data_IF_653572013029
#
_entry.id   IF_653572013029
#
_cell.length_a   1.000
_cell.length_b   1.000
_cell.length_c   1.000
_cell.angle_alpha   90.00
_cell.angle_beta   90.00
_cell.angle_gamma   90.00
#
_symmetry.space_group_name_H-M   'P 1'
#
loop_
_entity.id
_entity.type
_entity.pdbx_description
1 polymer ?
#
# COMPACT_ATOMS: atom_id res chain seq x y z
N UNK A 1 18.50 -23.87 -22.06
CA UNK A 1 19.15 -24.53 -20.97
C UNK A 1 18.19 -24.23 -19.43
N UNK A 2 18.74 -25.37 -19.11
CA UNK A 2 17.42 -25.23 -17.94
C UNK A 2 18.60 -24.98 -16.50
N UNK A 3 18.65 -23.89 -15.86
CA UNK A 3 19.45 -23.75 -14.57
C UNK A 3 19.36 -24.70 -13.28
N UNK A 4 19.10 -25.54 -13.85
CA UNK A 4 18.65 -27.08 -12.86
C UNK A 4 20.33 -27.33 -12.26
N UNK A 5 19.73 -27.35 -10.83
CA UNK A 5 20.75 -27.60 -10.08
C UNK A 5 21.07 -29.20 -10.07
N UNK A 6 22.39 -29.76 -10.60
CA UNK A 6 22.86 -30.71 -10.79
C UNK A 6 22.59 -32.10 -9.44
N UNK A 7 22.80 -31.67 -8.17
CA UNK A 7 23.11 -32.27 -7.08
C UNK A 7 21.04 -32.63 -6.87
N UNK A 8 20.53 -31.69 -6.47
CA UNK A 8 18.72 -31.54 -6.08
C UNK A 8 17.85 -31.38 -7.06
N UNK A 9 17.85 -30.88 -8.44
CA UNK A 9 17.21 -31.05 -9.41
C UNK A 9 16.39 -29.52 -9.19
N UNK A 10 16.60 -28.85 -8.44
CA UNK A 10 15.94 -27.42 -8.41
C UNK A 10 16.73 -26.18 -9.22
N UNK A 11 15.72 -25.69 -9.77
CA UNK A 11 16.09 -24.36 -10.57
C UNK A 11 16.77 -23.68 -9.61
N UNK A 12 17.82 -22.57 -10.03
CA UNK A 12 18.58 -21.44 -9.12
C UNK A 12 18.72 -21.85 -8.05
N UNK A 13 19.16 -23.24 -7.32
CA UNK A 13 19.44 -23.69 -6.61
C UNK A 13 20.41 -22.77 -5.88
N UNK A 14 20.06 -21.81 -4.57
CA UNK A 14 21.05 -21.10 -3.95
C UNK A 14 22.46 -22.04 -2.87
N UNK A 15 21.82 -23.26 -2.45
CA UNK A 15 22.86 -24.49 -1.32
C UNK A 15 23.59 -24.97 -2.38
N UNK A 16 23.59 -24.99 -3.97
CA UNK A 16 24.45 -25.28 -4.30
C UNK A 16 24.85 -24.70 -5.83
N UNK A 17 24.75 -23.29 -5.46
CA UNK A 17 24.95 -22.10 -6.30
C UNK A 17 26.73 -22.26 -7.11
N UNK A 18 27.65 -22.55 -6.19
CA UNK A 18 29.07 -23.11 -7.36
C UNK A 18 28.67 -23.58 -8.17
N UNK A 19 27.70 -24.97 -8.10
CA UNK A 19 27.64 -26.55 -8.85
C UNK A 19 27.15 -25.70 -10.24
N UNK A 20 26.12 -25.03 -10.32
CA UNK A 20 25.43 -24.76 -11.56
C UNK A 20 26.06 -23.03 -12.05
N UNK A 21 26.19 -22.29 -11.42
CA UNK A 21 26.59 -20.99 -11.36
C UNK A 21 27.66 -20.56 -12.45
N UNK A 22 27.22 -20.09 -13.52
CA UNK A 22 28.85 -19.47 -14.51
C UNK A 22 28.10 -18.34 -14.98
N UNK A 23 29.18 -16.67 -14.72
CA UNK A 23 28.98 -15.58 -15.38
C UNK A 23 29.31 -15.48 -17.12
N UNK A 24 29.69 -16.99 -17.46
CA UNK A 24 29.97 -16.42 -18.91
C UNK A 24 28.78 -16.95 -19.72
N UNK A 25 27.86 -17.86 -19.04
CA UNK A 25 26.81 -18.74 -19.92
C UNK A 25 25.39 -18.52 -19.69
N UNK A 26 25.56 -17.69 -18.23
CA UNK A 26 24.18 -17.41 -17.49
C UNK A 26 23.40 -16.16 -18.24
N UNK A 27 22.42 -16.62 -19.22
CA UNK A 27 21.60 -15.92 -19.63
C UNK A 27 20.52 -14.73 -18.36
N UNK A 28 21.25 -13.72 -18.67
CA UNK A 28 21.09 -12.47 -17.26
C UNK A 28 19.75 -11.92 -17.72
N UNK A 29 19.50 -11.97 -19.24
CA UNK A 29 18.18 -11.00 -19.89
C UNK A 29 17.00 -12.32 -19.48
N UNK A 30 16.89 -13.39 -19.10
CA UNK A 30 15.65 -13.95 -18.77
C UNK A 30 15.80 -14.54 -17.00
N UNK A 31 17.44 -14.75 -16.38
CA UNK A 31 17.60 -14.69 -15.49
C UNK A 31 17.86 -14.12 -13.78
N UNK A 32 17.81 -13.29 -14.51
CA UNK A 32 18.11 -11.44 -13.40
C UNK A 32 17.30 -11.51 -12.45
N UNK A 33 16.07 -11.76 -12.73
CA UNK A 33 15.50 -11.68 -11.46
C UNK A 33 15.51 -13.02 -10.44
N UNK A 34 15.87 -13.90 -10.81
CA UNK A 34 15.70 -15.66 -10.55
C UNK A 34 16.99 -15.18 -9.21
N UNK A 35 17.87 -14.60 -9.95
CA UNK A 35 19.32 -14.49 -8.78
C UNK A 35 19.36 -13.72 -7.87
N UNK A 36 18.36 -12.74 -7.79
CA UNK A 36 18.09 -11.70 -6.84
C UNK A 36 16.78 -12.41 -6.14
N UNK A 37 16.25 -13.37 -6.40
CA UNK A 37 14.97 -13.88 -5.62
C UNK A 37 15.55 -15.10 -5.12
N UNK A 38 16.38 -16.05 -5.61
CA UNK A 38 16.87 -17.38 -4.97
C UNK A 38 18.19 -17.23 -4.87
N UNK A 39 18.71 -16.23 -5.40
CA UNK A 39 20.40 -16.27 -4.98
C UNK A 39 20.91 -15.18 -4.34
N UNK A 40 19.73 -14.15 -3.18
CA UNK A 40 20.87 -12.83 -3.13
C UNK A 40 21.72 -12.84 -1.93
N UNK A 41 21.71 -14.30 -1.05
CA UNK A 41 22.76 -14.62 -0.39
C UNK A 41 23.96 -14.69 -1.05
N UNK A 42 24.41 -14.80 -2.22
CA UNK A 42 25.70 -14.70 -3.06
C UNK A 42 25.67 -13.84 -4.24
N UNK A 43 24.73 -12.46 -3.91
CA UNK A 43 24.88 -11.10 -4.63
C UNK A 43 26.29 -11.10 -4.84
N UNK A 44 27.33 -10.90 -4.18
CA UNK A 44 28.74 -10.05 -4.55
C UNK A 44 29.29 -11.51 -6.05
N UNK A 45 28.81 -12.77 -5.79
CA UNK A 45 29.31 -13.43 -6.56
C UNK A 45 28.75 -13.68 -8.26
N UNK A 46 26.96 -12.49 -8.82
CA UNK A 46 26.37 -12.40 -9.74
C UNK A 46 26.40 -11.37 -10.15
N UNK A 47 26.26 -10.49 -9.29
CA UNK A 47 26.61 -8.88 -9.41
C UNK A 47 27.06 -8.70 -10.36
N UNK A 48 26.38 -8.12 -11.71
CA UNK A 48 27.16 -6.95 -13.00
C UNK A 48 26.39 -6.03 -13.05
N UNK A 49 26.45 -5.24 -13.21
CA UNK A 49 25.19 -4.03 -13.41
C UNK A 49 25.37 -3.51 -14.56
N UNK A 50 26.64 -4.56 -15.79
CA UNK A 50 26.38 -4.31 -17.12
C UNK A 50 25.91 -5.07 -17.68
N UNK A 51 25.57 -6.26 -17.13
CA UNK A 51 24.89 -7.47 -17.67
C UNK A 51 23.58 -8.10 -16.98
N UNK A 52 23.34 -7.37 -16.03
CA UNK A 52 21.83 -7.41 -15.26
C UNK A 52 20.53 -7.04 -15.97
N UNK A 53 19.79 -7.67 -16.23
CA UNK A 53 18.76 -7.41 -16.59
C UNK A 53 17.32 -6.19 -16.16
N UNK A 54 17.79 -4.74 -16.04
CA UNK A 54 17.21 -3.66 -15.38
C UNK A 54 15.95 -3.29 -15.35
N UNK A 55 15.20 -3.63 -17.01
CA UNK A 55 13.89 -3.37 -17.22
C UNK A 55 13.17 -4.88 -17.03
N UNK A 56 13.31 -5.38 -16.70
CA UNK A 56 13.05 -6.96 -15.94
C UNK A 56 13.20 -7.17 -14.84
N UNK A 57 13.76 -6.51 -14.02
CA UNK A 57 14.36 -7.05 -12.76
C UNK A 57 14.98 -6.56 -12.12
N UNK A 58 14.98 -5.36 -12.04
CA UNK A 58 15.81 -4.44 -10.73
C UNK A 58 14.41 -3.82 -9.74
N UNK A 59 13.29 -4.20 -10.18
CA UNK A 59 12.01 -3.70 -8.87
C UNK A 59 12.37 -5.34 -7.82
N UNK A 60 13.16 -6.37 -8.42
CA UNK A 60 13.45 -7.72 -7.61
C UNK A 60 14.76 -7.31 -6.69
N UNK A 61 15.23 -6.32 -6.97
CA UNK A 61 16.61 -6.09 -6.38
C UNK A 61 16.51 -5.32 -5.32
N UNK A 62 14.89 -4.43 -4.86
CA UNK A 62 14.73 -3.49 -4.45
C UNK A 62 14.09 -4.46 -3.20
N UNK A 63 12.97 -6.01 -3.77
CA UNK A 63 12.69 -6.43 -2.64
C UNK A 63 13.68 -7.45 -2.25
N UNK A 64 14.39 -8.19 -2.97
CA UNK A 64 15.21 -9.23 -2.42
C UNK A 64 16.64 -9.00 -2.04
N UNK A 65 16.79 -7.76 -2.56
CA UNK A 65 18.00 -7.65 -1.68
C UNK A 65 18.65 -5.91 -1.49
N UNK A 66 17.86 -5.62 -0.67
CA UNK A 66 17.44 -4.26 -0.29
C UNK A 66 18.48 -4.03 0.50
N UNK A 67 19.48 -4.97 1.93
CA UNK A 67 20.61 -4.82 2.56
C UNK A 67 21.91 -4.56 1.18
N UNK A 68 21.64 -4.46 0.03
CA UNK A 68 22.96 -3.98 -1.03
C UNK A 68 22.32 -2.60 -1.75
N UNK A 69 21.72 -2.46 -1.36
CA UNK A 69 21.05 -0.58 -2.10
C UNK A 69 22.02 -0.29 -1.97
N UNK A 70 23.23 0.36 -1.75
CA UNK A 70 24.09 0.98 -1.99
C UNK A 70 24.98 0.63 -3.13
N UNK A 71 24.44 -0.91 -3.51
CA UNK A 71 25.51 -1.21 -4.40
C UNK A 71 25.04 -1.37 -5.78
N UNK A 72 23.82 -1.94 -5.81
CA UNK A 72 22.94 -1.80 -7.13
C UNK A 72 22.29 -0.54 -7.18
N UNK A 73 22.22 0.84 -6.21
CA UNK A 73 21.38 1.63 -6.63
C UNK A 73 22.11 2.50 -8.06
N UNK A 74 20.85 2.42 -9.13
CA UNK A 74 21.31 3.34 -10.40
C UNK A 74 20.07 3.83 -10.80
N UNK A 75 19.65 4.87 -10.56
CA UNK A 75 18.91 5.92 -10.61
C UNK A 75 18.38 5.78 -12.08
N UNK A 76 19.13 5.60 -13.04
CA UNK A 76 19.46 5.63 -14.80
C UNK A 76 18.98 4.39 -15.19
N UNK A 77 19.43 3.37 -14.68
CA UNK A 77 18.50 2.13 -14.81
C UNK A 77 17.80 1.35 -14.40
N UNK A 78 16.99 2.05 -12.99
CA UNK A 78 16.43 1.20 -12.48
C UNK A 78 15.23 1.30 -12.75
N UNK A 79 14.01 0.17 -12.88
CA UNK A 79 12.47 0.61 -14.08
C UNK A 79 11.62 1.13 -12.89
N UNK A 80 11.49 2.39 -13.03
CA UNK A 80 10.45 3.07 -12.00
C UNK A 80 9.03 2.92 -12.18
N UNK A 81 8.87 2.48 -13.86
CA UNK A 81 7.13 2.13 -14.02
C UNK A 81 6.91 0.88 -13.50
N UNK A 82 7.60 0.01 -13.10
CA UNK A 82 7.32 -1.31 -12.54
C UNK A 82 7.68 -1.56 -11.24
N UNK A 83 8.51 -0.73 -10.81
CA UNK A 83 9.22 -1.27 -9.24
C UNK A 83 9.57 0.20 -8.41
N UNK A 84 8.76 0.93 -8.33
CA UNK A 84 8.28 2.51 -7.85
C UNK A 84 7.88 2.13 -6.41
N UNK A 85 6.85 1.26 -6.13
CA UNK A 85 6.31 0.98 -5.43
C UNK A 85 7.21 0.04 -4.12
N UNK A 86 8.30 -0.88 -4.68
CA UNK A 86 8.60 -2.11 -4.15
C UNK A 86 10.21 -0.90 -3.59
N UNK A 87 10.71 0.38 -3.84
CA UNK A 87 11.27 1.19 -3.56
C UNK A 87 10.73 1.71 -2.09
N UNK A 88 9.37 2.08 -2.06
CA UNK A 88 8.92 2.91 -1.60
C UNK A 88 8.85 1.68 -0.35
N UNK A 89 8.37 0.47 -0.09
CA UNK A 89 8.16 -0.81 0.43
C UNK A 89 9.22 -1.27 1.16
N UNK A 90 10.28 -1.36 0.47
CA UNK A 90 11.55 -2.51 0.49
C UNK A 90 12.52 -1.76 0.82
N UNK A 91 12.61 0.03 0.21
CA UNK A 91 13.93 0.82 0.48
C UNK A 91 13.74 2.12 1.33
N UNK A 92 12.42 1.73 2.23
CA UNK A 92 11.87 3.05 2.46
C UNK A 92 13.56 3.83 3.02
N UNK A 93 13.88 3.06 4.15
CA UNK A 93 15.64 3.56 4.71
C UNK A 93 16.31 4.27 4.36
N UNK A 94 15.90 4.00 2.68
CA UNK A 94 16.70 4.69 1.69
C UNK A 94 16.15 6.39 0.96
N UNK A 95 14.98 6.53 1.40
CA UNK A 95 14.40 7.52 0.51
C UNK A 95 15.04 8.43 -0.01
N UNK A 96 15.66 9.03 0.88
CA UNK A 96 16.88 9.94 0.27
C UNK A 96 17.64 10.24 -0.86
N UNK A 97 17.98 8.88 -0.81
CA UNK A 97 19.29 8.42 -2.42
C UNK A 97 17.75 7.98 -3.26
N UNK A 98 16.97 7.37 -3.44
CA UNK A 98 16.00 7.25 -4.24
C UNK A 98 14.80 8.40 -5.05
N UNK A 99 14.51 8.94 -3.91
CA UNK A 99 13.69 10.17 -4.22
C UNK A 99 13.57 10.85 -5.53
N UNK A 100 13.04 10.46 -6.64
CA UNK A 100 12.74 11.67 -7.72
C UNK A 100 11.24 11.28 -7.82
N UNK A 101 10.51 12.66 -7.34
CA UNK A 101 9.23 13.39 -7.83
C UNK A 101 9.04 13.03 -9.31
N UNK A 102 9.72 13.18 -10.18
CA UNK A 102 9.76 12.80 -11.63
C UNK A 102 9.50 11.97 -12.80
N UNK A 103 10.03 11.06 -11.81
CA UNK A 103 10.19 9.64 -12.39
C UNK A 103 9.32 8.40 -11.22
N UNK A 104 9.39 8.73 -10.13
CA UNK A 104 8.08 7.99 -9.62
C UNK A 104 7.16 7.45 -9.96
N UNK A 105 6.64 6.38 -9.93
CA UNK A 105 5.50 5.89 -10.66
C UNK A 105 4.05 6.20 -9.29
N UNK A 106 3.24 7.30 -9.67
CA UNK A 106 2.58 7.43 -8.50
C UNK A 106 0.98 6.71 -8.73
N UNK A 107 0.97 6.29 -10.42
CA UNK A 107 -0.31 5.29 -9.72
C UNK A 107 -0.28 4.35 -9.48
N UNK A 108 0.48 3.39 -9.93
CA UNK A 108 1.18 1.54 -8.74
C UNK A 108 1.28 2.38 -6.82
N UNK A 109 2.72 3.56 -7.02
CA UNK A 109 3.19 3.70 -6.25
C UNK A 109 2.86 4.47 -4.50
N UNK A 110 1.78 5.09 -4.82
CA UNK A 110 1.26 6.32 -4.04
C UNK A 110 0.36 5.71 -2.44
N UNK A 111 0.25 4.62 -3.03
CA UNK A 111 -0.37 4.13 -1.49
C UNK A 111 0.89 3.39 -0.82
N UNK A 112 2.12 2.82 -1.20
CA UNK A 112 3.21 2.63 -0.65
C UNK A 112 4.10 4.15 0.50
N UNK A 113 3.72 4.97 -0.64
CA UNK A 113 4.17 6.15 -0.01
C UNK A 113 3.81 6.41 1.08
N UNK A 114 2.37 6.32 1.00
CA UNK A 114 1.85 6.46 2.57
C UNK A 114 1.92 5.46 3.48
N UNK A 115 2.10 4.52 3.09
CA UNK A 115 2.26 3.23 3.93
C UNK A 115 3.58 3.06 4.95
N UNK A 116 4.43 2.93 3.98
CA UNK A 116 6.24 2.82 3.96
C UNK A 116 6.79 4.13 4.28
N UNK A 117 6.51 5.11 3.41
CA UNK A 117 7.34 6.20 3.40
C UNK A 117 6.39 7.79 4.07
N UNK A 118 5.55 7.55 5.03
CA UNK A 118 4.86 8.70 5.83
C UNK A 118 5.98 9.23 6.55
N UNK A 119 6.80 8.65 7.42
CA UNK A 119 8.23 9.99 7.80
C UNK A 119 8.80 10.81 7.47
N UNK A 120 8.65 10.61 5.73
CA UNK A 120 8.86 11.47 4.93
C UNK A 120 7.65 12.61 4.05
N UNK A 121 6.77 12.36 4.67
CA UNK A 121 5.60 12.87 4.14
C UNK A 121 5.44 14.16 3.49
N UNK A 122 6.68 15.37 4.37
CA UNK A 122 6.63 16.67 3.34
C UNK A 122 7.51 16.65 2.39
N UNK A 123 8.27 15.57 1.86
CA UNK A 123 9.04 15.58 0.86
C UNK A 123 8.48 14.45 -0.45
N UNK A 124 7.50 13.76 -0.06
CA UNK A 124 7.00 13.29 -1.47
C UNK A 124 5.17 13.97 -1.74
N UNK A 125 4.84 14.86 -0.49
CA UNK A 125 3.40 15.12 -0.84
C UNK A 125 2.90 15.60 -1.67
N UNK A 126 2.62 15.23 -2.79
CA UNK A 126 2.21 15.99 -4.12
C UNK A 126 0.66 15.62 -4.25
N UNK A 127 -0.60 16.38 -3.79
CA UNK A 127 -1.76 16.40 -4.32
C UNK A 127 -2.13 16.56 -5.82
N UNK A 128 -1.14 16.58 -6.90
CA UNK A 128 -1.57 16.63 -7.86
C UNK A 128 -1.51 15.67 -8.83
N UNK A 129 -0.29 14.63 -8.47
CA UNK A 129 0.03 13.46 -8.94
C UNK A 129 -0.07 12.29 -7.75
N UNK A 130 -0.84 12.36 -6.83
CA UNK A 130 -1.27 11.64 -5.63
C UNK A 130 -2.58 10.28 -6.31
N UNK A 131 -2.49 9.27 -6.42
CA UNK A 131 -3.14 8.49 -7.05
C UNK A 131 -4.37 8.53 -5.50
N UNK A 132 -5.43 9.48 -6.07
CA UNK A 132 -6.35 9.45 -4.85
C UNK A 132 -7.24 8.03 -5.22
N UNK A 133 -7.60 7.85 -6.59
CA UNK A 133 -8.78 6.91 -6.31
C UNK A 133 -8.16 5.61 -5.81
N UNK A 134 -6.99 5.04 -6.09
CA UNK A 134 -6.56 3.61 -5.13
C UNK A 134 -6.19 4.12 -4.12
N UNK A 135 -5.52 5.08 -3.59
CA UNK A 135 -4.60 5.25 -2.28
C UNK A 135 -4.88 6.07 -1.31
N UNK A 136 -6.64 6.93 -1.67
CA UNK A 136 -7.07 7.93 -0.47
C UNK A 136 -7.40 7.16 0.71
N UNK A 137 -7.89 5.97 0.66
CA UNK A 137 -7.45 5.35 2.34
C UNK A 137 -6.15 5.19 2.89
N UNK A 138 -4.36 5.20 2.13
CA UNK A 138 -3.65 4.77 2.99
C UNK A 138 -3.26 6.35 3.25
N UNK A 139 -3.75 7.26 3.08
CA UNK A 139 -3.39 9.14 3.82
C UNK A 139 -4.54 9.00 4.64
N UNK A 140 -5.56 8.66 4.81
CA UNK A 140 -6.14 8.39 5.95
C UNK A 140 -5.84 7.23 7.49
N UNK A 141 -5.09 6.47 7.15
CA UNK A 141 -4.31 4.97 7.54
C UNK A 141 -3.13 5.85 8.42
N UNK A 142 -2.27 6.05 7.39
CA UNK A 142 -0.59 6.07 7.48
C UNK A 142 -0.28 7.95 7.60
N UNK A 143 -1.00 8.81 7.54
CA UNK A 143 -0.76 9.62 7.10
C UNK A 143 -1.47 10.81 7.83
N UNK A 144 -2.34 10.42 8.73
CA UNK A 144 -3.49 10.95 9.77
C UNK A 144 -2.92 12.33 10.39
N UNK A 145 -1.75 11.83 10.75
CA UNK A 145 -0.94 13.94 10.77
C UNK A 145 -1.18 14.66 10.64
N UNK A 146 -0.62 14.38 9.49
CA UNK A 146 -1.06 15.40 8.32
C UNK A 146 -2.10 15.93 7.48
N UNK A 147 -3.18 15.65 7.94
CA UNK A 147 -4.57 15.80 7.57
C UNK A 147 -5.19 16.89 6.95
N UNK A 148 -4.36 18.12 7.82
CA UNK A 148 -4.50 19.63 7.02
C UNK A 148 -3.71 19.80 6.13
N UNK A 149 -3.43 18.69 5.21
CA UNK A 149 -2.20 18.56 4.51
C UNK A 149 -2.76 18.40 3.33
N UNK A 150 -3.36 17.23 3.51
CA UNK A 150 -3.66 15.94 2.33
C UNK A 150 -5.36 16.29 2.16
N UNK A 151 -6.07 16.68 3.22
CA UNK A 151 -7.55 16.43 3.36
C UNK A 151 -8.41 17.65 2.43
N UNK A 152 -8.73 17.00 0.62
CA UNK A 152 -9.36 17.46 0.19
C UNK A 152 -10.76 16.70 -0.22
N UNK A 153 -11.51 17.55 0.21
CA UNK A 153 -13.33 16.69 0.12
C UNK A 153 -13.09 16.62 -1.49
N UNK A 154 -12.97 17.52 -2.33
CA UNK A 154 -13.30 17.01 -3.95
C UNK A 154 -12.33 15.97 -4.62
N UNK A 155 -10.91 15.69 -3.82
CA UNK A 155 -10.21 14.95 -4.62
C UNK A 155 -10.52 13.16 -3.98
N UNK A 156 -10.89 13.17 -2.75
CA UNK A 156 -10.62 11.96 -1.73
C UNK A 156 -11.33 11.13 -2.46
N UNK A 157 -11.18 9.38 -2.13
CA UNK A 157 -11.83 8.66 -3.19
C UNK A 157 -13.10 8.51 -1.89
N UNK A 158 -14.23 9.20 -2.06
CA UNK A 158 -15.41 8.35 -1.31
C UNK A 158 -15.99 6.92 -0.82
N UNK A 159 -15.71 6.32 -1.84
CA UNK A 159 -16.10 4.94 -1.85
C UNK A 159 -15.07 4.16 -0.62
N UNK A 160 -13.71 4.95 -0.07
CA UNK A 160 -13.53 4.59 0.37
C UNK A 160 -13.42 5.11 2.31
N UNK A 161 -14.45 5.98 2.18
CA UNK A 161 -15.05 7.18 3.02
C UNK A 161 -14.72 6.35 4.64
N UNK A 162 -14.66 4.93 5.31
CA UNK A 162 -14.67 4.27 6.10
C UNK A 162 -13.30 4.55 6.45
N UNK A 163 -12.33 5.14 5.43
CA UNK A 163 -10.68 5.16 6.50
C UNK A 163 -10.75 6.43 7.22
N UNK A 164 -11.75 7.07 6.53
CA UNK A 164 -12.30 8.90 7.50
C UNK A 164 -12.90 8.27 8.41
N UNK A 165 -13.35 7.43 8.75
CA UNK A 165 -14.23 7.11 10.35
C UNK A 165 -13.36 6.24 11.06
N UNK A 166 -12.68 5.10 10.32
CA UNK A 166 -11.85 4.85 11.47
C UNK A 166 -10.52 5.38 11.35
N UNK A 167 -9.48 5.91 10.76
CA UNK A 167 -8.41 6.70 11.49
C UNK A 167 -8.53 7.94 11.42
N UNK A 168 -9.14 9.25 10.98
CA UNK A 168 -9.53 10.34 11.47
C UNK A 168 -10.88 11.19 11.72
N UNK A 169 -11.32 10.01 12.89
CA UNK A 169 -12.70 10.45 13.44
C UNK A 169 -12.58 11.68 14.16
N UNK A 170 -10.79 12.04 14.96
CA UNK A 170 -11.27 13.29 15.36
C UNK A 170 -11.33 14.30 14.46
N UNK A 171 -11.27 14.41 13.12
CA UNK A 171 -11.19 15.48 12.23
C UNK A 171 -12.84 15.02 11.58
N UNK A 172 -13.79 14.79 12.34
CA UNK A 172 -15.24 14.65 12.03
C UNK A 172 -15.69 15.56 11.36
N UNK A 173 -16.03 16.42 11.89
CA UNK A 173 -16.61 17.86 12.07
C UNK A 173 -16.18 18.47 10.55
N UNK A 174 -14.55 17.95 9.99
CA UNK A 174 -14.53 18.92 8.70
C UNK A 174 -14.53 18.14 7.81
N UNK A 175 -14.37 16.74 8.06
CA UNK A 175 -14.66 15.62 6.04
C UNK A 175 -15.92 15.11 6.52
N UNK A 176 -17.10 15.55 7.46
CA UNK A 176 -18.29 14.25 7.83
C UNK A 176 -18.84 15.53 6.21
N UNK A 177 -19.86 14.97 5.61
CA UNK A 177 -20.38 14.69 3.95
C UNK A 177 -21.33 13.95 3.90
N UNK A 178 -22.95 13.62 4.66
CA UNK A 178 -23.85 12.84 4.17
C UNK A 178 -23.90 12.64 2.98
N UNK A 179 -23.40 13.53 2.36
CA UNK A 179 -24.33 13.40 0.53
C UNK A 179 -22.80 12.67 -0.19
N UNK A 180 -21.71 12.64 0.03
CA UNK A 180 -20.66 11.84 -0.29
C UNK A 180 -20.53 10.33 0.30
N UNK A 181 -20.46 10.69 1.68
CA UNK A 181 -20.13 9.16 2.54
C UNK A 181 -20.82 8.39 1.85
N UNK A 182 -20.25 6.89 1.67
CA UNK A 182 -20.74 5.77 1.70
C UNK A 182 -21.19 5.06 2.31
N UNK A 183 -22.36 5.14 2.49
CA UNK A 183 -23.63 4.49 3.45
C UNK A 183 -23.66 3.32 3.25
N UNK A 184 -23.37 2.74 1.77
CA UNK A 184 -23.76 1.09 1.97
C UNK A 184 -22.91 0.02 2.34
N UNK A 185 -21.15 0.55 2.15
CA UNK A 185 -20.37 -0.35 2.37
C UNK A 185 -19.46 0.00 3.98
N UNK A 186 -20.09 1.41 4.38
CA UNK A 186 -18.94 2.73 5.04
C UNK A 186 -20.12 2.47 6.45
N UNK A 187 -21.33 2.46 6.41
CA UNK A 187 -22.48 2.95 7.67
C UNK A 187 -21.68 2.08 8.93
N UNK A 188 -21.24 1.16 8.92
CA UNK A 188 -20.75 0.46 10.57
C UNK A 188 -19.58 0.95 10.68
N UNK A 189 -18.50 1.36 10.24
CA UNK A 189 -17.61 2.55 10.40
C UNK A 189 -18.26 3.79 11.34
N UNK A 190 -19.02 4.26 10.82
CA UNK A 190 -19.70 5.29 11.46
C UNK A 190 -20.21 4.78 13.58
N UNK A 191 -21.12 3.80 13.18
CA UNK A 191 -21.21 3.57 14.32
C UNK A 191 -20.33 3.09 15.01
N UNK A 192 -19.14 2.25 14.65
CA UNK A 192 -18.03 1.85 15.72
C UNK A 192 -17.14 2.91 16.27
N UNK A 193 -16.17 3.73 15.32
CA UNK A 193 -15.40 4.71 15.35
C UNK A 193 -15.88 6.41 15.44
N UNK A 194 -16.91 6.72 15.17
CA UNK A 194 -17.67 7.64 15.19
C UNK A 194 -19.05 7.59 15.86
N UNK A 195 -18.87 6.97 16.72
CA UNK A 195 -20.26 6.51 17.97
C UNK A 195 -20.54 8.08 18.31
N UNK A 196 -19.65 8.41 19.00
CA UNK A 196 -19.61 10.06 20.09
C UNK A 196 -20.58 10.83 19.08
N UNK A 197 -20.57 11.02 17.93
CA UNK A 197 -21.00 11.70 16.79
C UNK A 197 -22.43 11.22 16.31
N UNK A 198 -23.20 10.55 17.05
CA UNK A 198 -24.31 9.91 16.50
C UNK A 198 -25.13 10.89 16.32
N UNK A 199 -25.68 11.76 17.22
CA UNK A 199 -26.63 12.86 16.63
C UNK A 199 -26.63 13.92 15.52
N UNK A 200 -25.17 13.81 14.74
CA UNK A 200 -25.03 14.60 13.59
C UNK A 200 -25.11 13.30 12.34
N UNK A 201 -25.01 12.10 12.38
CA UNK A 201 -24.49 11.38 11.37
C UNK A 201 -25.41 10.49 11.67
N UNK A 202 -26.66 10.22 12.46
CA UNK A 202 -27.59 9.32 12.11
C UNK A 202 -28.78 9.63 11.46
N UNK A 203 -29.10 8.85 10.34
CA UNK A 203 -29.94 8.65 9.19
C UNK A 203 -30.58 7.47 8.87
N UNK A 204 -31.93 7.01 9.35
CA UNK A 204 -32.36 5.77 9.38
C UNK A 204 -32.40 5.28 7.90
N UNK A 205 -32.62 6.69 7.09
CA UNK A 205 -32.85 5.92 5.38
C UNK A 205 -31.46 6.16 4.39
N UNK A 206 -30.39 6.41 5.28
CA UNK A 206 -29.14 6.25 4.91
C UNK A 206 -28.51 5.26 5.14
N UNK A 207 -28.66 5.10 6.76
CA UNK A 207 -27.68 4.00 7.02
C UNK A 207 -28.11 2.74 6.63
N UNK A 208 -26.93 1.70 6.27
CA UNK A 208 -27.23 0.08 5.86
C UNK A 208 -27.44 -0.59 6.90
N UNK A 209 -28.85 -1.35 6.88
CA UNK A 209 -29.28 -1.96 7.72
C UNK A 209 -28.84 -3.24 8.00
N UNK A 210 -28.01 -3.76 7.12
CA UNK A 210 -27.65 -4.78 7.09
C UNK A 210 -26.45 -4.52 7.69
N UNK A 211 -25.66 -3.88 8.02
CA UNK A 211 -24.68 -3.30 8.93
C UNK A 211 -25.67 -3.12 10.62
N UNK A 212 -26.86 -3.56 10.60
CA UNK A 212 -27.48 -2.68 11.89
C UNK A 212 -27.14 -3.43 13.05
N UNK A 213 -25.98 -4.55 13.12
CA UNK A 213 -25.70 -5.33 14.29
C UNK A 213 -24.42 -4.16 14.69
N UNK A 214 -23.98 -3.23 14.14
CA UNK A 214 -22.85 -2.53 14.47
C UNK A 214 -23.43 -1.15 15.93
N UNK A 215 -24.79 -1.02 15.37
CA UNK A 215 -25.94 -0.41 15.99
C UNK A 215 -25.84 -0.47 17.51
N UNK A 216 -26.50 -2.02 17.49
CA UNK A 216 -26.52 -2.75 18.50
C UNK A 216 -25.41 -3.13 19.35
N UNK A 217 -23.82 -2.70 18.63
CA UNK A 217 -22.77 -3.44 19.64
C UNK A 217 -22.00 -1.57 19.96
N UNK A 218 -22.17 -0.83 18.93
CA UNK A 218 -21.74 0.45 19.57
C UNK A 218 -22.29 1.55 19.90
N UNK A 219 -23.82 1.88 19.65
CA UNK A 219 -24.54 2.84 19.61
C UNK A 219 -25.58 2.30 20.54
N UNK A 220 -25.36 1.46 21.56
CA UNK A 220 -26.39 0.80 22.45
C UNK A 220 -27.01 1.65 23.49
N UNK A 221 -26.55 3.19 23.78
CA UNK A 221 -26.99 3.81 24.65
C UNK A 221 -28.03 4.62 23.67
N UNK A 222 -27.96 5.20 22.11
CA UNK A 222 -28.78 5.48 21.35
C UNK A 222 -29.94 4.87 20.67
N UNK A 223 -30.18 3.49 21.59
CA UNK A 223 -31.40 2.40 21.35
C UNK A 223 -32.68 2.90 20.77
N UNK A 224 -33.03 3.47 21.62
CA UNK A 224 -34.42 4.52 21.07
C UNK A 224 -34.81 5.29 20.45
N UNK A 225 -33.25 5.73 19.61
CA UNK A 225 -33.18 6.61 18.34
C UNK A 225 -32.93 5.29 17.09
N UNK A 226 -32.29 4.02 16.93
CA UNK A 226 -32.20 3.65 15.62
C UNK A 226 -33.04 2.91 15.77
N UNK A 227 -33.77 1.88 17.15
CA UNK A 227 -34.51 0.86 16.88
C UNK A 227 -35.45 0.95 16.36
N UNK A 228 -35.27 0.10 14.98
CA UNK A 228 -36.46 -0.25 14.10
C UNK A 228 -36.87 -1.75 13.74
N UNK A 229 -37.88 -2.00 14.33
CA UNK A 229 -37.56 -3.49 14.15
C UNK A 229 -38.34 -4.38 13.05
N UNK A 230 -38.55 -3.55 11.85
CA UNK A 230 -38.84 -3.72 10.73
C UNK A 230 -37.70 -3.38 9.58
N UNK A 231 -36.30 -2.71 9.85
CA UNK A 231 -35.22 -2.56 9.47
C UNK A 231 -34.04 -3.26 9.81
N UNK A 232 -34.45 -3.71 11.42
CA UNK A 232 -33.24 -4.57 11.91
C UNK A 232 -33.17 -5.85 11.24
N UNK A 233 -31.61 -5.66 10.64
CA UNK A 233 -31.04 -7.18 10.61
C UNK A 233 -29.81 -8.19 11.88
N UNK A 234 -31.21 -9.64 12.15
CA UNK A 234 -31.14 -9.90 13.18
C UNK A 234 -29.84 -11.23 12.75
N UNK A 235 -29.61 -10.84 11.87
CA UNK A 235 -28.66 -12.42 11.18
C UNK A 235 -27.56 -12.35 11.73
N UNK A 236 -26.79 -11.40 12.51
CA UNK A 236 -25.44 -11.36 12.99
C UNK A 236 -25.64 -11.89 14.13
N UNK A 237 -26.67 -12.25 14.77
CA UNK A 237 -27.04 -12.23 16.33
C UNK A 237 -26.54 -13.78 17.04
#
# INVERSE_FOLDING_TARGET
MTYTCPVCGKTFCSKHFETWWNPKTFNYESGSWSLATYCSDHFDKWWDPNKFSWRKASWRLAHCCPDYFDIWWDENKYDWEEGSDDLAKYCSDHFDKWWDKSKFNWEEGSRELAQYCSKYFDKWWNQLSFNWYDASWALAQYCYMHFDKWWNVDSFNWDQSSSLAQYCSQYFDIWWNPKRYDWLFSSAALAKYCSQYFDIWWDENKFDWDASWALAKYCSKQFLKWWNPDKYNAKYI
#
